data_IF_634729554563
#
_entry.id   IF_634729554563
#
_cell.length_a   1.000
_cell.length_b   1.000
_cell.length_c   1.000
_cell.angle_alpha   90.00
_cell.angle_beta   90.00
_cell.angle_gamma   90.00
#
_symmetry.space_group_name_H-M   'P 1'
#
loop_
_entity.id
_entity.type
_entity.pdbx_description
1 polymer ?
#
# COMPACT_ATOMS: atom_id res chain seq x y z
N UNK A 1 1.72 45.75 -30.43
CA UNK A 1 1.60 45.64 -29.19
C UNK A 1 -0.15 45.11 -28.17
N UNK A 2 0.38 43.49 -28.33
CA UNK A 2 -0.95 42.74 -27.65
C UNK A 2 -0.82 42.08 -26.44
N UNK A 3 -1.46 42.46 -25.11
CA UNK A 3 -0.86 41.73 -24.20
C UNK A 3 -1.84 40.49 -23.99
N UNK A 4 -0.65 39.51 -24.02
CA UNK A 4 -1.62 38.01 -23.90
C UNK A 4 -1.49 37.80 -22.38
N UNK A 5 -2.98 38.03 -21.74
CA UNK A 5 -3.48 37.89 -20.76
C UNK A 5 -3.09 36.33 -20.29
N UNK A 6 -2.00 35.93 -19.35
CA UNK A 6 -1.77 34.53 -18.62
C UNK A 6 -3.07 34.65 -18.04
N UNK A 7 -4.51 33.38 -17.99
CA UNK A 7 -4.79 32.80 -16.97
C UNK A 7 -4.36 31.91 -16.68
N UNK A 8 -3.71 32.26 -15.38
CA UNK A 8 -2.71 31.29 -14.20
C UNK A 8 -4.26 30.25 -13.63
N UNK A 9 -4.33 28.93 -14.49
CA UNK A 9 -5.36 28.21 -13.70
C UNK A 9 -4.77 27.43 -12.46
N UNK A 10 -5.10 27.91 -11.04
CA UNK A 10 -4.60 27.00 -9.45
C UNK A 10 -5.34 25.93 -9.74
N UNK A 11 -4.82 25.13 -10.08
CA UNK A 11 -5.19 23.52 -9.72
C UNK A 11 -5.16 23.39 -8.25
N UNK A 12 -6.08 23.20 -7.64
CA UNK A 12 -6.21 22.73 -6.32
C UNK A 12 -6.76 21.03 -6.08
N UNK A 13 -5.16 20.88 -5.95
CA UNK A 13 -4.80 19.35 -5.50
C UNK A 13 -5.17 19.45 -3.87
N UNK A 14 -6.59 18.76 -3.49
CA UNK A 14 -7.10 17.90 -2.52
C UNK A 14 -6.17 16.88 -2.58
N UNK A 15 -5.05 17.26 -1.34
CA UNK A 15 -4.53 16.03 -0.43
C UNK A 15 -5.55 15.70 0.50
N UNK A 16 -6.33 14.44 -0.36
CA UNK A 16 -6.60 13.37 0.85
C UNK A 16 -5.56 12.65 1.31
N UNK A 17 -5.27 12.54 2.79
CA UNK A 17 -4.50 11.82 3.60
C UNK A 17 -5.37 10.58 3.27
N UNK A 18 -4.96 9.49 3.28
CA UNK A 18 -5.32 8.48 2.95
C UNK A 18 -5.36 7.33 4.33
N UNK A 19 -6.39 7.31 4.59
CA UNK A 19 -7.17 7.39 6.41
C UNK A 19 -7.11 5.29 6.16
N UNK A 20 -5.80 4.79 6.68
CA UNK A 20 -5.56 3.14 6.52
C UNK A 20 -6.29 2.92 7.83
N UNK A 21 -6.79 1.70 8.10
CA UNK A 21 -7.21 1.28 9.09
C UNK A 21 -6.06 0.77 9.98
N UNK A 22 -6.25 1.19 11.38
CA UNK A 22 -4.82 1.17 12.05
C UNK A 22 -4.63 -0.40 12.33
N UNK A 23 -3.12 -0.60 12.48
CA UNK A 23 -2.50 -2.28 12.98
C UNK A 23 -2.45 -2.45 14.06
N UNK A 24 -3.53 -2.90 14.92
CA UNK A 24 -3.82 -2.87 16.20
C UNK A 24 -2.77 -4.04 16.91
N UNK A 25 -2.36 -3.95 18.01
CA UNK A 25 -1.58 -5.25 18.72
C UNK A 25 -1.79 -6.43 18.54
N UNK A 26 -3.19 -6.73 18.66
CA UNK A 26 -3.75 -8.00 18.19
C UNK A 26 -3.50 -8.37 16.80
N UNK A 27 -3.75 -7.49 15.81
CA UNK A 27 -3.70 -7.93 14.44
C UNK A 27 -2.29 -8.22 13.86
N UNK A 28 -1.16 -7.46 14.49
CA UNK A 28 0.32 -7.70 14.28
C UNK A 28 0.88 -9.06 14.84
N UNK A 29 -0.48 -9.96 16.11
CA UNK A 29 -0.16 -10.90 16.33
C UNK A 29 -0.47 -11.88 15.63
N UNK A 30 -1.15 -12.16 15.02
CA UNK A 30 -2.21 -12.94 13.71
C UNK A 30 -1.11 -14.11 13.16
N UNK A 31 -0.98 -14.81 13.08
CA UNK A 31 -0.04 -15.49 11.90
C UNK A 31 -0.55 -15.16 10.66
N UNK A 32 -1.30 -14.46 10.04
CA UNK A 32 -1.52 -13.91 8.69
C UNK A 32 -0.73 -12.13 9.09
N UNK A 33 -0.25 -11.83 9.42
CA UNK A 33 0.33 -10.60 9.49
C UNK A 33 1.60 -10.89 10.12
N UNK A 34 2.13 -12.37 10.80
CA UNK A 34 3.51 -12.82 10.99
C UNK A 34 4.16 -13.49 9.34
N UNK A 35 2.97 -14.06 8.48
CA UNK A 35 3.17 -14.09 7.34
C UNK A 35 3.89 -13.09 6.29
N UNK A 36 3.50 -11.80 7.14
CA UNK A 36 4.14 -10.69 6.06
C UNK A 36 5.05 -10.06 6.71
N UNK A 37 6.01 -10.62 7.71
CA UNK A 37 7.07 -10.94 8.36
C UNK A 37 8.39 -11.64 7.73
N UNK A 38 8.79 -10.28 6.39
CA UNK A 38 9.68 -9.76 6.08
C UNK A 38 9.20 -8.77 5.16
N UNK A 39 8.79 -7.55 5.84
CA UNK A 39 8.90 -6.36 4.80
C UNK A 39 10.10 -5.49 4.55
N UNK A 40 10.61 -5.79 5.10
CA UNK A 40 11.76 -5.36 4.88
C UNK A 40 12.86 -5.96 4.20
N UNK A 41 12.73 -6.96 3.95
CA UNK A 41 13.48 -7.90 2.82
C UNK A 41 13.10 -7.65 1.19
N UNK A 42 11.99 -8.21 1.19
CA UNK A 42 11.05 -7.44 0.11
C UNK A 42 11.00 -6.27 0.09
N UNK A 43 10.47 -5.41 0.59
CA UNK A 43 10.78 -4.05 0.16
C UNK A 43 11.86 -4.03 -0.43
N UNK A 44 13.31 -4.31 -0.02
CA UNK A 44 14.22 -3.65 -0.11
C UNK A 44 15.03 -4.37 -1.74
N UNK A 45 14.52 -5.38 -1.91
CA UNK A 45 14.41 -6.56 -2.93
C UNK A 45 13.98 -5.63 -4.15
N UNK A 46 12.16 -5.55 -3.75
CA UNK A 46 11.21 -5.42 -5.34
C UNK A 46 10.81 -4.16 -5.31
N UNK A 47 10.99 -2.81 -4.61
CA UNK A 47 10.19 -1.85 -4.32
C UNK A 47 9.10 -1.68 -4.18
N UNK A 48 8.10 -2.86 -3.80
CA UNK A 48 6.61 -3.04 -3.88
C UNK A 48 6.07 -2.99 -5.56
N UNK A 49 6.78 -4.06 -6.17
CA UNK A 49 6.03 -4.99 -7.66
C UNK A 49 5.21 -5.52 -7.50
N UNK A 50 4.72 -6.44 -8.70
CA UNK A 50 3.94 -7.47 -9.00
C UNK A 50 4.52 -8.63 -8.18
N UNK A 51 5.88 -8.55 -8.31
CA UNK A 51 6.66 -9.95 -7.13
C UNK A 51 6.86 -9.71 -6.05
N UNK A 52 6.08 -8.64 -5.51
CA UNK A 52 6.70 -8.25 -3.80
C UNK A 52 5.06 -9.39 -3.31
N UNK A 53 4.03 -9.48 -4.32
CA UNK A 53 3.24 -10.70 -3.64
C UNK A 53 3.55 -11.90 -3.16
N UNK A 54 4.45 -12.24 -4.91
CA UNK A 54 5.50 -13.68 -4.25
C UNK A 54 5.88 -13.71 -3.03
N UNK A 55 6.13 -12.56 -2.47
CA UNK A 55 7.11 -12.47 -1.34
C UNK A 55 6.65 -13.07 -0.43
N UNK A 56 4.90 -12.92 -0.09
CA UNK A 56 3.84 -13.39 1.14
C UNK A 56 3.44 -14.71 1.14
N UNK A 57 4.15 -15.47 2.34
CA UNK A 57 3.79 -16.63 2.49
C UNK A 57 2.23 -16.46 2.40
N UNK A 58 1.62 -17.54 1.84
CA UNK A 58 0.40 -18.05 1.61
C UNK A 58 -0.13 -19.06 0.15
N UNK A 59 -0.85 -20.22 0.53
CA UNK A 59 -1.32 -21.22 -0.59
C UNK A 59 -1.45 -20.68 -1.89
N UNK A 60 -1.96 -19.46 -1.87
CA UNK A 60 -2.10 -19.01 -3.78
C UNK A 60 -2.29 -17.59 -3.15
N UNK A 61 -1.84 -16.69 -4.62
CA UNK A 61 -2.06 -15.20 -4.79
C UNK A 61 -3.38 -14.76 -4.41
N UNK A 62 -4.57 -15.36 -4.26
CA UNK A 62 -6.05 -15.01 -3.24
C UNK A 62 -5.76 -14.86 -1.82
N UNK A 63 -4.96 -15.69 -1.03
CA UNK A 63 -4.91 -15.72 0.20
C UNK A 63 -3.20 -14.77 0.31
N UNK A 64 -2.56 -14.59 -0.47
CA UNK A 64 -1.57 -13.17 -0.48
C UNK A 64 -1.89 -12.03 -0.51
N UNK A 65 -2.92 -11.78 -1.43
CA UNK A 65 -3.46 -10.65 -1.35
C UNK A 65 -5.03 -10.44 -0.43
N UNK A 66 -5.04 -11.26 0.32
CA UNK A 66 -5.83 -11.28 1.16
C UNK A 66 -5.31 -10.62 2.98
N UNK A 67 -4.03 -11.57 3.12
CA UNK A 67 -3.22 -10.94 3.83
C UNK A 67 -2.46 -9.68 3.56
N UNK A 68 -1.60 -9.77 2.51
CA UNK A 68 -1.17 -8.40 2.53
C UNK A 68 -2.15 -7.17 2.74
N UNK A 69 -3.89 -7.30 2.31
CA UNK A 69 -4.79 -6.57 2.58
C UNK A 69 -4.75 -6.42 4.28
N UNK A 70 -5.07 -6.65 4.76
CA UNK A 70 -5.70 -7.11 6.16
C UNK A 70 -4.18 -6.23 6.97
N UNK A 71 -3.05 -6.54 6.53
CA UNK A 71 -2.10 -6.16 7.28
C UNK A 71 -0.87 -5.03 6.63
N UNK A 72 -1.10 -4.44 6.01
CA UNK A 72 -0.95 -3.64 4.98
C UNK A 72 -0.59 -2.40 6.25
N UNK A 73 -1.43 -1.97 6.89
CA UNK A 73 -0.94 -0.95 8.22
C UNK A 73 0.02 -0.95 9.07
N UNK A 74 0.33 -2.61 9.21
CA UNK A 74 0.96 -2.95 10.21
C UNK A 74 2.37 -3.01 9.72
N UNK A 75 2.72 -3.01 8.01
CA UNK A 75 3.84 -2.73 7.65
C UNK A 75 4.18 -1.24 7.40
N UNK A 76 2.71 -0.43 6.96
CA UNK A 76 3.13 1.16 6.73
C UNK A 76 2.40 1.22 5.65
N UNK A 77 2.40 2.85 5.74
CA UNK A 77 1.33 3.53 4.39
C UNK A 77 1.83 3.01 3.06
N UNK A 78 3.20 2.28 2.74
CA UNK A 78 3.73 2.32 1.44
C UNK A 78 3.37 1.24 0.99
N UNK A 79 2.97 0.04 2.24
CA UNK A 79 2.35 -1.39 1.17
C UNK A 79 0.94 -0.98 1.54
N UNK A 80 0.25 -0.15 2.42
CA UNK A 80 -1.02 0.58 2.15
C UNK A 80 -1.33 0.49 0.83
N UNK A 81 -0.74 1.84 -0.11
CA UNK A 81 -0.92 2.19 -1.34
C UNK A 81 -0.44 1.34 -1.94
N UNK A 82 -0.04 0.86 -1.74
CA UNK A 82 0.64 -0.69 -3.16
C UNK A 82 -0.31 -1.59 -3.27
N UNK A 83 -0.89 -2.21 -2.10
CA UNK A 83 -2.40 -2.92 -1.86
C UNK A 83 -3.66 -2.10 -2.54
N UNK A 84 -3.51 -0.90 -2.28
CA UNK A 84 -4.53 -0.12 -2.90
C UNK A 84 -4.90 0.07 -4.36
N UNK A 85 -3.28 0.62 -4.71
CA UNK A 85 -2.89 0.69 -6.71
C UNK A 85 -3.15 -0.37 -6.64
N UNK A 86 -2.72 -1.90 -6.44
CA UNK A 86 -3.01 -2.53 -7.27
C UNK A 86 -3.87 -3.46 -7.66
N UNK A 87 -5.02 -2.61 -6.43
CA UNK A 87 -6.48 -3.48 -6.51
C UNK A 87 -6.63 -4.76 -5.62
N UNK A 88 -5.73 -5.20 -4.81
CA UNK A 88 -5.82 -6.12 -3.45
C UNK A 88 -6.59 -5.62 -2.80
N UNK A 89 -6.45 -4.24 -2.43
CA UNK A 89 -7.52 -3.68 -1.22
C UNK A 89 -8.83 -3.16 -2.14
N UNK A 90 -10.24 -3.12 -1.61
CA UNK A 90 -10.98 -1.92 -1.86
C UNK A 90 -11.32 -1.13 -0.63
#
# INVERSE_FOLDING_TARGET
MKPLVIIAGLCATTITAQQYPECTSDLVRTDDCADVINPAACYNQFRWNARTLTCIEGKDDADRKRKACACCSCVGAVMCNWVTQSGFCV
#
